data_IF_214334163325
#
_entry.id   IF_214334163325
#
_cell.length_a   1.000
_cell.length_b   1.000
_cell.length_c   1.000
_cell.angle_alpha   90.00
_cell.angle_beta   90.00
_cell.angle_gamma   90.00
#
_symmetry.space_group_name_H-M   'P 1'
#
loop_
_entity.id
_entity.type
_entity.pdbx_description
1 polymer ?
#
# COMPACT_ATOMS: atom_id res chain seq x y z
N UNK A 1 1.04 -6.00 -38.15
CA UNK A 1 2.79 -5.98 -37.60
C UNK A 1 1.75 -7.65 -36.61
N UNK A 2 3.13 -8.33 -36.47
CA UNK A 2 2.67 -9.00 -35.68
C UNK A 2 3.12 -8.76 -34.31
N UNK A 3 2.73 -8.83 -33.08
CA UNK A 3 2.89 -8.52 -32.09
C UNK A 3 4.39 -9.51 -31.21
N UNK A 4 5.47 -9.62 -31.24
CA UNK A 4 6.66 -10.67 -30.42
C UNK A 4 5.85 -10.47 -28.92
N UNK A 5 5.68 -11.11 -28.31
CA UNK A 5 5.65 -11.10 -26.72
C UNK A 5 6.95 -11.93 -26.23
N UNK A 6 7.40 -11.02 -25.27
CA UNK A 6 8.74 -11.68 -24.79
C UNK A 6 8.70 -11.78 -23.33
N UNK A 7 8.49 -13.53 -23.01
CA UNK A 7 8.25 -13.91 -21.64
C UNK A 7 9.62 -13.33 -20.58
N UNK A 8 9.58 -12.10 -19.76
CA UNK A 8 10.79 -11.50 -19.07
C UNK A 8 10.34 -12.00 -17.66
N UNK A 9 11.43 -12.47 -16.89
CA UNK A 9 11.17 -12.63 -15.16
C UNK A 9 12.17 -11.68 -14.57
N UNK A 10 12.08 -11.72 -13.10
CA UNK A 10 13.15 -10.71 -12.23
C UNK A 10 13.86 -11.83 -11.89
N UNK A 11 14.90 -11.78 -11.96
CA UNK A 11 16.07 -12.72 -10.96
C UNK A 11 16.62 -11.65 -9.70
N UNK A 12 16.03 -11.49 -8.71
CA UNK A 12 16.15 -11.08 -7.51
C UNK A 12 17.49 -11.59 -6.76
N UNK A 13 17.96 -11.11 -6.08
CA UNK A 13 19.20 -11.29 -5.57
C UNK A 13 18.74 -11.01 -3.83
N UNK A 14 19.28 -11.69 -2.69
CA UNK A 14 18.85 -11.87 -1.49
C UNK A 14 18.42 -10.08 -0.91
N UNK A 15 19.29 -9.12 -1.59
CA UNK A 15 18.90 -7.93 -1.11
C UNK A 15 17.86 -6.98 -1.83
N UNK A 16 17.38 -7.57 -3.02
CA UNK A 16 16.54 -7.03 -3.76
C UNK A 16 15.10 -7.90 -3.10
N UNK A 17 14.79 -9.42 -2.93
CA UNK A 17 14.40 -10.18 -2.48
C UNK A 17 13.24 -9.84 -0.98
N UNK A 18 14.62 -9.21 -0.28
CA UNK A 18 14.56 -8.68 1.10
C UNK A 18 13.43 -6.78 1.41
N UNK A 19 14.28 -6.45 0.01
CA UNK A 19 13.42 -4.93 -0.16
C UNK A 19 11.91 -5.41 -0.43
N UNK A 20 11.83 -5.99 -1.74
CA UNK A 20 10.56 -6.66 -2.14
C UNK A 20 9.32 -6.93 -0.96
N UNK A 21 9.53 -7.83 -0.87
CA UNK A 21 9.18 -8.44 0.80
C UNK A 21 8.57 -7.34 1.98
N UNK A 22 9.75 -6.12 2.11
CA UNK A 22 9.27 -5.15 2.70
C UNK A 22 8.29 -4.23 2.15
N UNK A 23 8.09 -3.69 1.25
CA UNK A 23 7.08 -3.32 0.30
C UNK A 23 5.89 -4.14 -0.07
N UNK A 24 6.04 -5.17 -0.02
CA UNK A 24 4.45 -5.84 -0.14
C UNK A 24 4.41 -5.92 1.42
N UNK A 25 4.71 -6.12 2.43
CA UNK A 25 4.35 -6.25 3.30
C UNK A 25 3.70 -5.21 4.02
N UNK A 26 4.31 -3.81 3.65
CA UNK A 26 4.03 -2.20 4.01
C UNK A 26 2.75 -2.21 2.95
N UNK A 27 2.25 -2.41 2.06
CA UNK A 27 1.56 -2.52 1.38
C UNK A 27 0.01 -3.03 1.58
N UNK A 28 0.53 -4.33 2.05
CA UNK A 28 -0.33 -4.87 2.69
C UNK A 28 -0.86 -4.26 3.66
N UNK A 29 -0.45 -3.98 4.81
CA UNK A 29 -0.26 -3.54 6.14
C UNK A 29 -1.35 -2.35 5.68
N UNK A 30 -1.21 -1.31 5.04
CA UNK A 30 -1.36 -0.16 4.65
C UNK A 30 -2.99 -0.45 4.03
N UNK A 31 -3.62 -1.52 3.32
CA UNK A 31 -4.57 -1.47 2.27
C UNK A 31 -5.22 -2.44 3.45
N UNK A 32 -4.80 -2.90 5.01
CA UNK A 32 -6.04 -3.67 5.89
C UNK A 32 -6.10 -2.94 6.88
N UNK A 33 -5.48 -1.74 6.90
CA UNK A 33 -5.63 -0.45 7.94
C UNK A 33 -6.34 0.43 7.66
N UNK A 34 -6.46 0.98 6.03
CA UNK A 34 -7.08 1.61 5.32
C UNK A 34 -8.67 1.67 4.89
N UNK A 35 -8.98 0.00 4.70
CA UNK A 35 -10.24 -1.19 4.72
C UNK A 35 -10.53 -1.05 5.77
N UNK A 36 -9.90 -1.37 7.38
CA UNK A 36 -10.41 -1.16 8.27
C UNK A 36 -11.56 0.59 8.51
N UNK A 37 -10.77 1.23 8.13
CA UNK A 37 -10.78 2.49 8.45
C UNK A 37 -12.28 3.20 7.52
N UNK A 38 -12.45 2.56 6.59
CA UNK A 38 -13.36 2.22 5.98
C UNK A 38 -14.89 2.01 6.43
N UNK A 39 -14.05 0.54 6.38
CA UNK A 39 -15.76 -0.14 7.03
C UNK A 39 -16.00 0.52 8.47
N UNK A 40 -15.45 0.73 9.40
CA UNK A 40 -15.73 1.66 10.90
C UNK A 40 -16.75 3.11 10.16
N UNK A 41 -15.98 3.40 9.30
CA UNK A 41 -17.09 4.98 8.97
C UNK A 41 -18.35 4.56 7.63
N UNK A 42 -18.52 3.07 7.15
CA UNK A 42 -19.50 2.84 6.61
C UNK A 42 -20.33 2.34 7.86
N UNK A 43 -19.86 2.06 9.22
CA UNK A 43 -20.85 1.34 10.01
C UNK A 43 -21.60 2.25 10.89
N UNK A 44 -20.56 3.38 10.77
CA UNK A 44 -21.02 5.07 11.40
C UNK A 44 -21.92 5.57 10.64
N UNK A 45 -22.25 5.40 9.29
CA UNK A 45 -22.99 6.14 8.11
C UNK A 45 -21.80 7.17 7.66
N UNK A 46 -20.86 7.73 8.63
CA UNK A 46 -19.95 8.48 8.27
C UNK A 46 -19.72 8.83 6.46
N UNK A 47 -19.07 9.85 6.13
CA UNK A 47 -18.45 9.89 4.62
C UNK A 47 -17.18 8.97 4.93
N UNK A 48 -17.03 7.92 3.56
CA UNK A 48 -16.08 6.92 3.45
C UNK A 48 -15.15 7.79 3.21
N UNK A 49 -13.73 7.96 3.43
CA UNK A 49 -12.09 8.45 2.82
C UNK A 49 -11.75 8.18 1.69
N UNK A 50 -11.51 9.51 1.04
CA UNK A 50 -10.57 9.18 -0.23
C UNK A 50 -9.22 8.47 0.10
N UNK A 51 -8.84 7.70 -0.78
CA UNK A 51 -7.11 7.49 -0.45
C UNK A 51 -6.46 8.24 -0.31
N UNK A 52 -6.47 10.20 -0.37
CA UNK A 52 -6.42 10.92 -0.11
C UNK A 52 -6.18 11.46 1.42
N UNK A 53 -7.54 11.13 2.03
CA UNK A 53 -7.63 11.12 3.47
C UNK A 53 -7.16 9.93 4.02
N UNK A 54 -7.09 9.08 4.12
CA UNK A 54 -6.42 7.84 4.27
C UNK A 54 -5.23 7.95 4.18
N UNK A 55 -4.51 8.42 2.88
CA UNK A 55 -2.99 8.29 2.99
C UNK A 55 -2.47 9.51 3.96
N UNK A 56 -3.16 10.46 4.26
CA UNK A 56 -3.01 11.86 4.81
C UNK A 56 -3.03 11.14 6.78
N UNK A 57 -3.73 10.67 7.05
CA UNK A 57 -4.17 9.68 8.06
C UNK A 57 -3.40 9.03 8.73
N UNK A 58 -3.27 8.07 7.51
CA UNK A 58 -1.84 6.70 7.35
C UNK A 58 -0.77 6.97 7.96
N UNK A 59 -0.19 8.80 7.33
CA UNK A 59 1.10 8.97 8.00
C UNK A 59 0.97 9.55 9.11
N UNK A 60 -0.06 10.51 9.65
CA UNK A 60 -0.27 10.62 10.85
C UNK A 60 -0.34 9.75 11.98
N UNK A 61 -0.80 8.94 11.82
CA UNK A 61 -1.50 7.83 12.83
C UNK A 61 -0.52 6.28 12.83
N UNK A 62 -0.06 6.28 12.09
CA UNK A 62 0.41 4.61 11.58
C UNK A 62 1.87 4.66 11.35
N UNK A 63 2.28 5.39 9.82
CA UNK A 63 3.63 5.88 9.72
C UNK A 63 4.69 5.96 10.78
N UNK A 64 4.40 6.79 11.81
CA UNK A 64 5.22 7.54 13.02
C UNK A 64 5.00 6.79 13.66
N UNK A 65 4.29 5.70 14.36
CA UNK A 65 4.22 4.44 15.23
C UNK A 65 5.19 3.06 14.61
N UNK A 66 5.27 3.26 13.52
CA UNK A 66 5.64 1.76 12.60
C UNK A 66 7.27 2.27 11.99
N UNK A 67 8.26 1.88 12.59
CA UNK A 67 9.55 2.64 11.77
C UNK A 67 9.85 2.16 10.79
N UNK A 68 9.73 0.60 10.36
CA UNK A 68 9.55 -0.09 8.96
C UNK A 68 8.90 0.78 7.94
N UNK A 69 7.69 1.40 7.87
CA UNK A 69 7.23 2.63 6.70
C UNK A 69 8.15 3.28 6.42
N UNK A 70 9.60 3.76 7.07
CA UNK A 70 10.68 4.01 6.50
C UNK A 70 11.66 3.70 6.01
N UNK A 71 11.37 2.66 5.38
CA UNK A 71 12.15 1.67 5.07
C UNK A 71 11.71 1.43 3.80
N UNK A 72 10.87 1.84 2.86
CA UNK A 72 10.14 1.31 1.86
C UNK A 72 10.01 2.65 1.38
N UNK A 73 9.78 2.76 -0.26
CA UNK A 73 9.23 3.97 -0.87
C UNK A 73 7.38 4.45 -0.35
N UNK A 74 7.28 5.56 -0.14
CA UNK A 74 5.80 6.15 0.15
C UNK A 74 5.10 5.20 -0.58
N UNK A 75 5.56 5.12 -1.61
CA UNK A 75 3.91 4.50 -3.26
C UNK A 75 3.85 3.02 -2.76
N UNK A 76 4.69 2.65 -1.67
CA UNK A 76 4.21 1.23 -1.29
C UNK A 76 2.78 1.05 -0.64
N UNK A 77 2.71 2.01 0.68
CA UNK A 77 1.28 2.25 1.06
C UNK A 77 0.34 3.46 1.01
N UNK A 78 1.14 3.83 -0.50
CA UNK A 78 -0.12 5.12 -1.16
C UNK A 78 -0.82 4.00 -2.26
N UNK A 79 -0.13 3.48 -3.43
CA UNK A 79 -1.15 3.00 -4.05
C UNK A 79 -1.74 1.72 -3.69
N UNK A 80 -1.81 0.96 -2.70
CA UNK A 80 -2.23 0.18 -1.86
C UNK A 80 -3.54 1.16 -0.96
N UNK A 81 -3.29 1.94 -0.63
CA UNK A 81 -4.68 2.65 -0.54
C UNK A 81 -5.73 3.28 -1.45
N UNK A 82 -4.74 3.63 -2.72
CA UNK A 82 -5.80 4.15 -3.78
C UNK A 82 -6.31 2.75 -4.40
N UNK A 83 -5.76 1.32 -4.13
CA UNK A 83 -6.66 0.68 -4.68
C UNK A 83 -7.92 0.32 -3.60
N UNK A 84 -7.98 0.98 -2.64
CA UNK A 84 -9.60 0.67 -1.76
C UNK A 84 -10.48 1.30 -3.05
N UNK A 85 -9.97 2.22 -3.72
CA UNK A 85 -10.90 3.51 -4.51
C UNK A 85 -11.56 2.47 -6.21
N UNK A 86 -10.87 1.40 -6.15
CA UNK A 86 -11.03 0.64 -7.44
C UNK A 86 -12.24 -0.54 -7.21
#
# INVERSE_FOLDING_TARGET
MSLVSFKTSLRLNNKQKTLALKHAGTARHAYNWGLNVCLEAMENQEKIPTSIDLHKKLVKEVKSVHQWYYEVSKCAPQEALRNLDK
#
